data_IF_529336859436
#
_entry.id   IF_529336859436
#
_cell.length_a   1.000
_cell.length_b   1.000
_cell.length_c   1.000
_cell.angle_alpha   90.00
_cell.angle_beta   90.00
_cell.angle_gamma   90.00
#
_symmetry.space_group_name_H-M   'P 1'
#
loop_
_entity.id
_entity.type
_entity.pdbx_description
1 polymer ?
#
# COMPACT_ATOMS: atom_id res chain seq x y z
N UNK A 1 -7.08 -2.19 -0.17
CA UNK A 1 -6.23 -1.00 -0.01
C UNK A 1 -6.27 -0.19 1.02
N UNK A 2 -6.06 -0.39 2.52
CA UNK A 2 -6.39 0.68 3.50
C UNK A 2 -4.96 1.68 3.80
N UNK A 3 -5.21 2.89 4.71
CA UNK A 3 -4.04 3.46 5.41
C UNK A 3 -5.04 3.42 6.77
N UNK A 4 -5.04 4.31 7.09
CA UNK A 4 -5.79 4.55 9.09
C UNK A 4 -6.84 3.61 9.41
N UNK A 5 -6.59 2.97 10.33
CA UNK A 5 -7.63 2.04 11.08
C UNK A 5 -7.82 2.92 11.99
N UNK A 6 -8.72 4.31 12.35
CA UNK A 6 -9.26 4.70 13.88
C UNK A 6 -10.28 5.40 13.83
N UNK A 7 -10.85 5.92 15.09
CA UNK A 7 -11.98 6.33 15.27
C UNK A 7 -12.10 7.26 15.17
N UNK A 8 -11.00 8.79 15.71
CA UNK A 8 -10.83 9.37 15.32
C UNK A 8 -9.95 10.21 14.82
N UNK A 9 -9.60 9.83 13.55
CA UNK A 9 -8.35 10.13 12.79
C UNK A 9 -8.63 12.00 12.90
N UNK A 10 -7.26 12.81 12.51
CA UNK A 10 -7.05 13.32 12.27
C UNK A 10 -7.92 14.14 11.03
N UNK A 11 -8.33 15.25 11.07
CA UNK A 11 -8.97 16.18 9.41
C UNK A 11 -8.24 15.70 8.42
N UNK A 12 -7.08 15.47 8.18
CA UNK A 12 -6.33 15.13 7.39
C UNK A 12 -6.16 13.68 6.56
N UNK A 13 -6.47 12.96 7.62
CA UNK A 13 -6.69 11.42 7.84
C UNK A 13 -7.82 10.75 7.40
N UNK A 14 -8.92 12.24 7.67
CA UNK A 14 -10.04 11.35 7.84
C UNK A 14 -10.70 10.47 6.82
N UNK A 15 -10.89 10.85 5.40
CA UNK A 15 -10.78 10.49 3.79
C UNK A 15 -10.26 9.10 3.67
N UNK A 16 -9.29 8.82 4.18
CA UNK A 16 -8.32 8.01 4.14
C UNK A 16 -8.56 6.79 5.42
N UNK A 17 -8.88 7.33 6.24
CA UNK A 17 -9.76 6.34 7.22
C UNK A 17 -10.80 5.15 7.37
N UNK A 18 -10.81 4.08 8.16
CA UNK A 18 -12.04 3.40 8.28
C UNK A 18 -11.82 3.19 9.80
N UNK A 19 -12.67 3.16 10.81
CA UNK A 19 -13.47 2.94 12.13
C UNK A 19 -12.76 1.26 12.19
N UNK A 20 -12.58 1.02 13.60
CA UNK A 20 -12.10 -0.23 14.11
C UNK A 20 -13.19 -1.23 13.89
N UNK A 21 -14.27 -0.32 13.99
CA UNK A 21 -15.57 -1.71 13.54
C UNK A 21 -16.31 -1.97 12.38
N UNK A 22 -16.00 -0.69 11.60
CA UNK A 22 -15.72 -1.03 10.14
C UNK A 22 -15.07 -1.98 9.67
N UNK A 23 -13.71 -1.30 10.40
CA UNK A 23 -12.46 -2.95 9.43
C UNK A 23 -12.88 -4.61 10.02
N UNK A 24 -13.03 -4.55 11.42
CA UNK A 24 -13.79 -5.65 11.70
C UNK A 24 -14.58 -6.76 11.07
N UNK A 25 -15.78 -5.84 10.86
CA UNK A 25 -16.73 -6.28 10.24
C UNK A 25 -16.88 -6.47 8.85
N UNK A 26 -15.39 -6.09 8.33
CA UNK A 26 -15.06 -6.10 7.01
C UNK A 26 -14.36 -7.44 6.60
N UNK A 27 -13.22 -7.93 7.91
CA UNK A 27 -12.20 -8.75 8.20
C UNK A 27 -13.52 -10.04 7.85
N UNK A 28 -14.46 -9.83 8.97
CA UNK A 28 -15.52 -11.17 9.35
C UNK A 28 -16.19 -11.48 7.83
N UNK A 29 -16.57 -10.39 6.94
CA UNK A 29 -17.27 -10.69 5.87
C UNK A 29 -15.87 -11.17 4.40
N UNK A 30 -14.43 -11.26 5.02
CA UNK A 30 -13.62 -11.69 4.43
C UNK A 30 -13.67 -13.71 5.01
N UNK A 31 -13.53 -13.30 5.59
CA UNK A 31 -13.53 -15.11 6.37
C UNK A 31 -15.00 -15.62 6.44
N UNK A 32 -16.06 -15.09 6.10
CA UNK A 32 -17.26 -16.16 6.00
C UNK A 32 -17.52 -15.94 4.20
N UNK A 33 -16.79 -15.37 3.58
CA UNK A 33 -16.82 -15.60 1.79
C UNK A 33 -15.52 -16.61 1.91
N UNK A 34 -15.14 -17.20 2.93
CA UNK A 34 -14.03 -18.25 2.57
C UNK A 34 -12.92 -17.53 1.48
N UNK A 35 -12.43 -16.21 1.86
CA UNK A 35 -11.20 -15.48 1.00
C UNK A 35 -9.86 -16.00 1.89
N UNK A 36 -9.11 -16.00 1.24
CA UNK A 36 -7.61 -16.35 2.02
C UNK A 36 -6.95 -15.40 1.57
N UNK A 37 -6.49 -14.24 2.56
CA UNK A 37 -6.12 -13.44 2.80
C UNK A 37 -4.16 -13.45 2.45
N UNK A 38 -3.25 -13.41 1.93
CA UNK A 38 -1.68 -13.91 1.35
C UNK A 38 -0.88 -12.55 1.41
N UNK A 39 0.10 -12.51 2.03
CA UNK A 39 1.04 -11.37 2.09
C UNK A 39 1.53 -10.59 0.13
N UNK A 40 1.63 -9.53 0.12
CA UNK A 40 2.64 -9.21 -1.53
C UNK A 40 3.47 -10.19 -1.97
N UNK A 41 4.64 -10.18 -0.73
CA UNK A 41 5.82 -11.50 -1.30
C UNK A 41 5.01 -12.95 -1.63
N UNK A 42 4.14 -13.26 -0.98
CA UNK A 42 3.68 -14.66 -0.92
C UNK A 42 3.00 -14.70 -2.42
N UNK A 43 1.97 -13.67 -2.85
CA UNK A 43 1.37 -13.69 -4.07
C UNK A 43 2.51 -13.81 -5.73
N UNK A 44 3.45 -12.61 -4.39
CA UNK A 44 4.43 -12.63 -6.09
C UNK A 44 5.08 -13.93 -6.15
N UNK A 45 5.77 -14.36 -5.19
CA UNK A 45 6.45 -16.01 -5.16
C UNK A 45 5.99 -16.95 -5.29
N UNK A 46 4.71 -16.79 -5.24
CA UNK A 46 3.55 -17.80 -6.08
C UNK A 46 3.19 -17.75 -7.70
N UNK A 47 3.45 -16.55 -8.37
CA UNK A 47 2.75 -16.44 -9.68
C UNK A 47 4.61 -16.37 -10.07
N UNK A 48 5.97 -16.30 -9.64
CA UNK A 48 7.09 -17.11 -10.35
C UNK A 48 7.29 -18.05 -10.09
N UNK A 49 6.90 -18.46 -9.28
CA UNK A 49 7.45 -20.03 -9.31
C UNK A 49 6.35 -20.74 -9.93
N UNK A 50 5.22 -20.48 -10.21
CA UNK A 50 4.00 -21.40 -10.70
C UNK A 50 3.46 -22.01 -9.42
N UNK A 51 3.64 -21.59 -8.33
CA UNK A 51 2.84 -22.20 -7.64
C UNK A 51 1.45 -21.87 -7.58
N UNK A 52 0.43 -23.09 -7.10
CA UNK A 52 -1.05 -22.70 -6.99
C UNK A 52 -1.54 -21.82 -6.01
N UNK A 53 -2.14 -20.71 -6.31
CA UNK A 53 -2.63 -19.95 -5.41
C UNK A 53 -4.50 -20.62 -4.31
N UNK A 54 -4.71 -19.94 -3.36
CA UNK A 54 -5.75 -20.18 -2.68
C UNK A 54 -7.04 -20.25 -3.57
N UNK A 55 -8.12 -20.79 -3.74
CA UNK A 55 -9.29 -20.70 -4.30
C UNK A 55 -9.72 -19.56 -4.34
N UNK A 56 -9.58 -18.50 -3.38
CA UNK A 56 -9.81 -17.25 -3.16
C UNK A 56 -8.99 -16.25 -2.45
N UNK A 57 -8.33 -15.99 -3.20
CA UNK A 57 -6.78 -15.18 -2.77
C UNK A 57 -7.38 -13.79 -2.49
N UNK A 58 -6.93 -13.15 -1.34
CA UNK A 58 -7.03 -11.74 -1.51
C UNK A 58 -5.30 -10.90 -0.74
N UNK A 59 -5.47 -9.84 -0.99
CA UNK A 59 -4.27 -9.46 -0.49
C UNK A 59 -5.33 -7.50 0.95
N UNK A 60 -4.78 -8.25 1.75
CA UNK A 60 -5.29 -7.07 2.73
C UNK A 60 -4.13 -6.24 2.86
N UNK A 61 -3.48 -4.85 2.32
CA UNK A 61 -2.87 -3.80 2.64
C UNK A 61 -2.91 -2.45 3.18
N UNK A 62 -2.02 -2.28 3.99
CA UNK A 62 -2.26 -0.71 4.58
C UNK A 62 -0.70 0.06 3.90
N UNK A 63 -1.21 1.47 3.73
CA UNK A 63 -0.16 2.47 3.43
C UNK A 63 -0.28 2.88 4.63
N UNK A 64 1.73 4.08 4.02
CA UNK A 64 1.84 4.79 5.40
C UNK A 64 2.46 4.74 6.19
N UNK A 65 1.62 3.49 7.00
CA UNK A 65 2.59 3.34 8.30
C UNK A 65 1.84 3.64 9.22
N UNK A 66 0.57 3.88 9.61
CA UNK A 66 -0.35 4.75 10.61
C UNK A 66 -0.42 3.96 11.72
N UNK A 67 -0.51 4.53 13.40
CA UNK A 67 -0.46 3.60 14.29
C UNK A 67 -1.32 2.58 14.74
N UNK A 68 -2.94 2.81 13.98
CA UNK A 68 -3.99 2.57 14.33
C UNK A 68 -3.96 1.31 13.54
N UNK A 69 -2.98 0.61 12.56
CA UNK A 69 -2.72 -0.65 11.86
C UNK A 69 -2.26 -1.66 12.83
N UNK A 70 -1.61 -1.24 13.90
CA UNK A 70 -0.95 -2.10 14.84
C UNK A 70 -1.92 -1.86 15.99
N UNK A 71 -2.65 -0.66 16.50
CA UNK A 71 -3.34 -0.66 17.61
C UNK A 71 -5.16 -1.30 17.25
N UNK A 72 -5.26 -1.26 15.94
CA UNK A 72 -6.74 -1.84 15.78
C UNK A 72 -6.97 -2.85 15.04
N UNK A 73 -5.87 -3.14 13.73
CA UNK A 73 -6.05 -3.84 12.74
C UNK A 73 -5.44 -5.27 13.11
N UNK A 74 -4.22 -5.13 13.70
CA UNK A 74 -3.46 -6.43 13.99
C UNK A 74 -4.24 -7.50 15.34
N UNK A 75 -5.06 -6.78 15.98
CA UNK A 75 -5.78 -8.07 16.63
C UNK A 75 -6.68 -8.53 15.84
N UNK A 76 -7.35 -8.04 14.87
CA UNK A 76 -8.14 -8.32 14.24
C UNK A 76 -8.09 -9.16 13.25
N UNK A 77 -6.82 -8.77 12.35
CA UNK A 77 -6.32 -10.06 11.70
C UNK A 77 -5.73 -11.43 12.37
N UNK A 78 -5.07 -10.97 13.74
CA UNK A 78 -4.55 -12.09 14.48
C UNK A 78 -5.89 -13.52 14.59
N UNK A 79 -6.66 -12.72 15.24
CA UNK A 79 -8.31 -13.44 15.17
C UNK A 79 -8.51 -14.10 14.05
N UNK A 80 -8.28 -13.81 12.86
CA UNK A 80 -9.13 -14.89 11.45
C UNK A 80 -7.49 -15.02 11.37
N UNK A 81 -6.38 -15.14 11.54
CA UNK A 81 -5.04 -15.41 10.99
C UNK A 81 -4.64 -15.42 9.47
N UNK A 82 -5.16 -13.95 9.80
CA UNK A 82 -5.07 -13.28 7.94
C UNK A 82 -3.61 -12.37 8.37
N UNK A 83 -2.91 -13.27 6.55
CA UNK A 83 -1.77 -12.42 6.66
C UNK A 83 -2.08 -11.14 5.87
N UNK A 84 -1.37 -10.02 6.16
CA UNK A 84 -1.40 -8.67 5.61
C UNK A 84 0.14 -8.10 5.02
N UNK A 85 0.19 -6.95 4.41
CA UNK A 85 1.08 -6.30 4.37
C UNK A 85 0.99 -5.19 4.92
N UNK A 86 1.81 -4.08 5.41
CA UNK A 86 1.78 -2.78 5.54
C UNK A 86 3.18 -2.12 4.63
N UNK A 87 2.88 -1.27 3.86
CA UNK A 87 4.20 -0.25 3.55
C UNK A 87 3.86 0.46 3.82
N UNK A 88 5.44 0.99 4.50
CA UNK A 88 5.67 2.10 5.56
C UNK A 88 6.27 3.10 4.85
N UNK A 89 5.77 4.38 4.82
CA UNK A 89 6.99 5.88 4.93
C UNK A 89 7.96 5.85 5.81
N UNK A 90 9.47 5.39 5.69
CA UNK A 90 9.97 5.43 6.70
C UNK A 90 10.39 6.68 7.41
N UNK A 91 10.23 7.57 6.46
CA UNK A 91 10.62 9.16 6.89
C UNK A 91 9.63 10.05 8.15
N UNK A 92 8.15 8.93 8.06
CA UNK A 92 6.85 9.59 8.48
C UNK A 92 7.01 8.66 9.91
N UNK A 93 7.62 7.34 10.19
CA UNK A 93 7.73 6.55 11.00
C UNK A 93 8.54 7.31 12.51
N UNK A 94 7.82 6.94 13.78
CA UNK A 94 8.21 7.71 15.02
C UNK A 94 9.53 6.94 15.45
N UNK A 95 10.44 7.93 15.71
CA UNK A 95 11.83 7.95 16.21
C UNK A 95 13.14 8.66 15.56
N UNK A 96 14.21 7.81 15.16
CA UNK A 96 15.97 8.32 14.65
C UNK A 96 15.27 8.79 13.16
N UNK A 97 14.39 8.43 12.32
CA UNK A 97 14.49 8.94 11.10
C UNK A 97 13.43 9.66 10.58
N UNK A 98 12.30 10.35 11.39
CA UNK A 98 11.03 10.67 11.51
C UNK A 98 11.55 12.32 10.69
N UNK A 99 11.49 12.33 9.42
CA UNK A 99 11.47 13.88 9.07
C UNK A 99 9.99 14.44 9.18
N UNK A 100 8.90 14.36 10.00
CA UNK A 100 7.65 15.17 10.04
C UNK A 100 7.28 14.93 8.58
N UNK A 101 5.66 15.45 8.29
CA UNK A 101 5.25 15.58 7.43
C UNK A 101 3.97 14.15 7.17
N UNK A 102 3.99 13.77 8.37
CA UNK A 102 2.83 12.64 8.44
C UNK A 102 1.41 13.32 8.72
N UNK A 103 0.29 12.67 8.36
CA UNK A 103 -1.07 13.21 8.55
C UNK A 103 -1.76 13.03 9.43
N UNK A 104 -1.45 12.23 10.68
CA UNK A 104 -1.50 11.14 11.56
C UNK A 104 -0.32 10.72 12.62
N UNK A 105 -1.36 10.28 13.54
CA UNK A 105 -0.30 9.45 14.30
C UNK A 105 0.25 7.75 13.66
N UNK A 106 1.70 8.13 13.88
CA UNK A 106 2.34 7.00 12.87
C UNK A 106 3.09 5.96 14.07
N UNK A 107 3.17 4.57 13.18
CA UNK A 107 4.28 3.67 13.93
C UNK A 107 5.17 4.06 14.29
N UNK A 108 5.63 3.33 15.33
CA UNK A 108 7.12 3.07 15.70
C UNK A 108 7.62 2.63 15.55
N UNK A 109 9.05 2.09 15.55
CA UNK A 109 9.66 0.96 14.82
C UNK A 109 9.55 -0.20 15.68
N UNK A 110 9.15 0.19 16.80
CA UNK A 110 9.37 -1.60 17.89
C UNK A 110 7.33 -1.87 17.62
N UNK A 111 6.55 -1.07 17.59
CA UNK A 111 5.74 -1.63 16.81
C UNK A 111 5.52 -2.20 15.34
N UNK A 112 6.50 -1.75 14.37
CA UNK A 112 6.69 -2.35 12.42
C UNK A 112 7.50 -3.72 13.67
N UNK A 113 8.04 -3.94 14.13
CA UNK A 113 8.82 -5.47 14.70
C UNK A 113 7.58 -5.93 15.38
N UNK A 114 6.77 -5.28 16.06
CA UNK A 114 5.65 -6.28 16.67
C UNK A 114 4.96 -6.83 15.22
N UNK A 115 4.47 -5.77 14.35
CA UNK A 115 3.90 -6.32 13.30
C UNK A 115 4.79 -7.57 12.27
N UNK A 116 5.88 -6.57 11.92
CA UNK A 116 6.80 -8.25 11.70
C UNK A 116 6.57 -9.97 11.96
N UNK A 117 6.67 -9.78 13.40
CA UNK A 117 6.71 -11.21 14.52
C UNK A 117 5.60 -11.48 14.87
N UNK A 118 4.49 -10.76 14.13
CA UNK A 118 3.05 -11.50 14.03
C UNK A 118 3.21 -11.73 12.57
N UNK A 119 4.02 -11.85 11.75
CA UNK A 119 3.97 -12.32 10.21
C UNK A 119 3.26 -11.42 9.33
N UNK A 120 2.81 -9.57 9.59
CA UNK A 120 2.59 -9.05 8.99
C UNK A 120 4.26 -8.98 7.86
N UNK A 121 3.88 -8.82 6.42
CA UNK A 121 4.83 -8.65 5.57
C UNK A 121 5.14 -6.95 5.92
N UNK A 122 6.25 -6.08 6.05
CA UNK A 122 6.68 -5.16 5.91
C UNK A 122 7.31 -4.65 4.70
N UNK A 123 6.39 -3.66 3.60
CA UNK A 123 6.78 -3.62 2.41
C UNK A 123 7.51 -1.75 2.68
N UNK A 124 8.41 -1.25 1.64
CA UNK A 124 8.19 0.07 1.15
C UNK A 124 7.30 1.18 0.53
N UNK A 125 7.02 2.38 1.03
CA UNK A 125 6.27 3.42 0.19
C UNK A 125 7.01 4.60 0.42
N UNK A 126 8.45 4.09 -0.22
CA UNK A 126 9.31 5.81 -0.03
C UNK A 126 10.00 6.01 1.23
N UNK A 127 10.39 7.11 0.91
CA UNK A 127 11.29 7.78 2.04
C UNK A 127 10.21 8.64 2.97
N UNK A 128 10.41 9.62 2.12
CA UNK A 128 9.45 10.91 2.60
C UNK A 128 8.01 11.38 1.98
N UNK A 129 7.47 10.24 1.70
CA UNK A 129 6.12 10.14 0.49
C UNK A 129 6.15 11.04 -0.61
N UNK A 130 6.83 12.07 -1.42
CA UNK A 130 6.53 12.30 -2.57
C UNK A 130 5.91 12.06 -3.60
N UNK A 131 5.51 12.89 -4.40
CA UNK A 131 4.63 12.26 -5.85
C UNK A 131 6.23 11.74 -6.43
N UNK A 132 6.61 11.16 -6.40
CA UNK A 132 7.90 10.21 -6.94
C UNK A 132 8.00 10.21 -8.62
N UNK A 133 7.16 10.68 -9.10
CA UNK A 133 7.33 10.49 -10.72
C UNK A 133 7.11 12.31 -11.18
N UNK A 134 7.40 13.29 -10.15
CA UNK A 134 7.71 14.28 -10.10
C UNK A 134 9.49 14.93 -9.87
N UNK A 135 9.92 13.87 -9.28
CA UNK A 135 11.55 13.79 -8.80
C UNK A 135 12.17 14.10 -9.76
N UNK A 136 13.49 14.58 -9.86
CA UNK A 136 14.58 14.32 -10.44
C UNK A 136 15.17 12.67 -10.23
N UNK A 137 16.24 12.21 -10.64
CA UNK A 137 16.41 10.68 -10.77
C UNK A 137 17.58 10.56 -9.69
N UNK A 138 17.88 12.32 -8.75
CA UNK A 138 18.98 11.54 -8.06
C UNK A 138 17.77 11.42 -6.79
N UNK A 139 16.98 12.69 -6.59
CA UNK A 139 15.62 12.01 -5.47
C UNK A 139 15.23 11.27 -5.44
N UNK A 140 14.52 10.46 -6.80
CA UNK A 140 14.28 9.45 -6.96
C UNK A 140 14.60 8.44 -6.32
N UNK A 141 15.67 8.04 -7.02
CA UNK A 141 16.79 7.10 -6.30
C UNK A 141 16.96 7.13 -4.85
N UNK A 142 17.14 8.71 -4.31
CA UNK A 142 17.48 8.74 -2.57
C UNK A 142 15.79 8.00 -2.03
N UNK A 143 14.85 7.99 -2.60
CA UNK A 143 13.68 8.02 -2.22
C UNK A 143 13.21 6.58 -2.16
N UNK A 144 13.60 6.23 -3.12
CA UNK A 144 13.43 4.13 -3.25
C UNK A 144 15.03 3.63 -2.50
N UNK A 145 15.81 4.00 -2.02
CA UNK A 145 16.92 3.19 -2.06
C UNK A 145 17.02 3.51 -0.79
N UNK A 146 16.61 4.62 -0.11
CA UNK A 146 16.77 4.76 1.92
C UNK A 146 15.73 4.44 2.31
N UNK A 147 14.77 4.48 1.53
CA UNK A 147 13.44 3.43 2.56
C UNK A 147 13.49 2.02 2.49
N UNK A 148 14.66 1.57 1.23
CA UNK A 148 14.65 0.10 1.50
C UNK A 148 15.82 -0.02 2.46
N UNK A 149 16.64 0.91 2.32
CA UNK A 149 17.85 0.70 3.62
C UNK A 149 17.83 0.61 5.17
N UNK A 150 16.96 1.91 5.42
CA UNK A 150 16.09 2.12 6.81
C UNK A 150 15.27 0.76 7.33
N UNK A 151 14.29 0.29 6.46
CA UNK A 151 13.53 -0.95 6.77
C UNK A 151 14.66 -1.88 7.02
N UNK A 152 15.35 -2.44 6.18
CA UNK A 152 16.53 -3.49 6.33
C UNK A 152 17.74 -3.29 7.73
N UNK A 153 18.19 -2.28 7.55
CA UNK A 153 18.47 -1.83 9.02
C UNK A 153 17.68 -2.22 10.34
N UNK A 154 16.09 -1.85 10.25
CA UNK A 154 15.20 -1.70 11.57
C UNK A 154 15.14 -3.43 11.67
N UNK A 155 15.15 -4.25 10.84
CA UNK A 155 13.98 -5.29 10.66
C UNK A 155 15.27 -6.15 10.06
N UNK A 156 16.43 -6.40 9.81
CA UNK A 156 17.16 -6.93 9.88
C UNK A 156 17.44 -7.55 8.60
N UNK A 157 16.30 -7.78 7.37
CA UNK A 157 15.54 -8.12 6.64
C UNK A 157 15.37 -6.89 5.33
N UNK A 158 16.21 -6.46 4.30
CA UNK A 158 15.27 -5.67 3.54
C UNK A 158 13.99 -6.32 2.83
N UNK A 159 12.98 -4.96 2.49
CA UNK A 159 11.65 -5.14 2.07
C UNK A 159 11.83 -6.12 0.37
N UNK A 160 11.10 -6.51 0.12
CA UNK A 160 10.81 -7.04 -1.15
C UNK A 160 9.72 -6.52 -2.14
N UNK A 161 8.55 -5.73 -1.44
CA UNK A 161 7.63 -5.24 -1.80
C UNK A 161 7.77 -3.65 -1.73
N UNK A 162 6.76 -3.02 -2.54
CA UNK A 162 7.00 -1.43 -2.51
C UNK A 162 5.03 -0.85 -2.84
N UNK A 163 5.14 -0.48 -2.07
CA UNK A 163 3.99 0.80 -3.07
C UNK A 163 4.19 1.65 -3.23
N UNK A 164 3.44 2.59 -4.13
CA UNK A 164 3.55 3.80 -5.15
C UNK A 164 2.79 5.15 -4.30
N UNK A 165 3.78 5.85 -3.67
CA UNK A 165 3.20 7.22 -3.03
C UNK A 165 2.07 7.52 -3.82
N UNK A 166 0.83 7.61 -4.03
CA UNK A 166 -0.58 8.34 -4.65
C UNK A 166 -0.62 6.91 -5.70
N UNK A 167 -0.06 6.34 -5.16
CA UNK A 167 -0.26 4.84 -6.29
C UNK A 167 0.56 5.29 -7.91
N UNK A 168 1.19 6.70 -8.23
CA UNK A 168 1.71 6.88 -9.57
C UNK A 168 2.76 6.30 -9.78
N UNK A 169 2.84 5.67 -10.72
CA UNK A 169 4.04 4.88 -11.62
C UNK A 169 4.01 4.99 -13.05
N UNK A 170 5.48 5.74 -13.36
CA UNK A 170 5.91 5.83 -14.79
C UNK A 170 7.18 5.00 -15.37
N UNK A 171 7.60 4.90 -15.86
CA UNK A 171 8.12 3.45 -16.31
C UNK A 171 9.52 3.86 -15.69
N UNK A 172 9.85 5.36 -15.47
CA UNK A 172 11.12 5.75 -15.03
C UNK A 172 11.31 5.36 -13.07
N UNK A 173 9.90 5.78 -12.73
CA UNK A 173 9.66 5.35 -11.41
C UNK A 173 10.16 3.84 -11.45
N UNK A 174 8.99 2.84 -12.07
CA UNK A 174 9.20 1.30 -11.82
C UNK A 174 10.67 0.92 -11.70
N UNK A 175 11.58 1.42 -13.04
CA UNK A 175 12.87 1.20 -12.64
C UNK A 175 13.53 1.03 -11.63
N UNK A 176 13.47 2.85 -11.09
CA UNK A 176 13.72 3.10 -9.94
C UNK A 176 13.54 2.48 -8.71
N UNK A 177 12.74 1.59 -8.45
CA UNK A 177 12.01 0.93 -7.76
C UNK A 177 13.01 -0.51 -7.73
N UNK A 178 12.74 -1.04 -9.19
CA UNK A 178 13.65 -2.65 -8.93
C UNK A 178 15.34 -1.73 -9.20
N UNK A 179 15.83 -1.06 -9.51
CA UNK A 179 17.14 -0.96 -9.06
C UNK A 179 17.91 -0.95 -7.58
N UNK A 180 16.64 -0.31 -6.75
CA UNK A 180 16.45 -0.61 -5.50
C UNK A 180 16.14 -1.49 -4.83
N UNK A 181 16.83 -2.38 -5.82
CA UNK A 181 16.20 -4.19 -5.27
C UNK A 181 15.02 -4.69 -4.72
N UNK A 182 13.66 -3.94 -5.06
CA UNK A 182 12.16 -4.02 -4.69
C UNK A 182 12.24 -5.52 -6.04
N UNK A 183 11.21 -6.40 -5.78
CA UNK A 183 11.03 -7.22 -7.10
C UNK A 183 9.60 -7.48 -7.31
N UNK A 184 8.53 -6.54 -6.93
CA UNK A 184 7.17 -6.20 -7.25
C UNK A 184 6.37 -4.97 -6.54
N UNK A 185 5.60 -3.93 -7.08
CA UNK A 185 5.21 -3.01 -6.61
C UNK A 185 3.72 -3.21 -7.07
N UNK A 186 2.89 -2.31 -6.01
CA UNK A 186 2.02 -1.87 -6.19
C UNK A 186 1.41 -0.90 -6.32
N UNK A 187 0.67 -0.52 -7.45
CA UNK A 187 -0.36 0.98 -7.51
C UNK A 187 -1.34 1.16 -7.63
N UNK A 188 -2.20 2.40 -7.54
CA UNK A 188 -3.89 2.44 -7.09
C UNK A 188 -4.60 2.90 -8.28
N UNK A 189 -5.27 2.04 -8.85
CA UNK A 189 -6.01 1.96 -10.12
C UNK A 189 -7.43 1.42 -10.31
N UNK A 190 -8.05 1.36 -8.69
CA UNK A 190 -9.13 0.91 -8.40
C UNK A 190 -9.35 -0.34 -9.55
N UNK A 191 -8.64 -1.56 -9.92
CA UNK A 191 -9.00 -2.41 -10.55
C UNK A 191 -8.18 -3.70 -9.49
N UNK A 192 -8.79 -5.14 -9.88
CA UNK A 192 -8.13 -6.16 -9.40
C UNK A 192 -6.93 -6.41 -9.72
N UNK A 193 -5.65 -6.77 -9.08
CA UNK A 193 -4.35 -7.50 -9.39
C UNK A 193 -4.45 -8.43 -10.45
N UNK A 194 -4.13 -8.39 -11.58
CA UNK A 194 -4.09 -9.71 -12.51
C UNK A 194 -2.20 -9.66 -13.09
N UNK A 195 -1.94 -10.95 -13.07
CA UNK A 195 -0.31 -11.18 -13.55
C UNK A 195 -0.22 -10.49 -14.73
N UNK A 196 -0.76 -10.11 -15.83
CA UNK A 196 -0.50 -9.79 -16.59
C UNK A 196 -0.07 -8.26 -16.60
N UNK A 197 -0.55 -7.74 -15.71
CA UNK A 197 0.16 -6.17 -15.07
C UNK A 197 1.58 -6.16 -14.93
N UNK A 198 2.16 -7.06 -14.60
CA UNK A 198 3.36 -7.47 -14.82
C UNK A 198 3.73 -7.40 -12.95
N UNK A 199 5.13 -7.15 -12.10
CA UNK A 199 4.99 -7.95 -10.79
C UNK A 199 5.33 -6.23 -10.66
N UNK A 200 5.60 -4.80 -11.41
CA UNK A 200 5.73 -3.23 -10.72
C UNK A 200 4.58 -2.71 -10.70
N UNK A 201 3.05 -3.46 -10.99
CA UNK A 201 2.21 -2.43 -11.95
C UNK A 201 0.80 -3.16 -11.11
N UNK A 202 1.24 -3.54 -10.67
CA UNK A 202 -0.17 -4.44 -9.09
C UNK A 202 -1.52 -3.60 -8.90
N UNK A 203 -2.63 -3.41 -9.01
CA UNK A 203 -3.68 -2.47 -9.33
C UNK A 203 -4.05 -2.95 -7.79
N UNK A 204 -4.38 -2.15 -7.04
CA UNK A 204 -5.19 -2.39 -6.06
C UNK A 204 -6.33 -1.44 -6.20
N UNK A 205 -7.46 -2.00 -4.88
CA UNK A 205 -9.10 -1.52 -4.61
C UNK A 205 -8.62 -0.48 -3.58
N UNK A 206 -9.63 0.73 -3.12
CA UNK A 206 -9.31 1.53 -2.08
C UNK A 206 -10.30 1.31 -1.25
N UNK A 207 -10.23 1.16 -0.24
CA UNK A 207 -11.29 1.02 0.69
C UNK A 207 -10.77 2.43 1.77
N UNK A 208 -12.25 3.30 1.66
CA UNK A 208 -12.32 4.52 2.51
C UNK A 208 -13.48 4.46 4.15
N UNK A 209 -13.41 5.94 4.55
CA UNK A 209 -14.70 5.79 5.48
C UNK A 209 -15.75 5.83 4.93
N UNK A 210 -15.99 5.64 3.72
CA UNK A 210 -17.58 5.66 3.37
C UNK A 210 -18.18 4.65 2.49
N UNK A 211 -16.83 3.52 2.26
CA UNK A 211 -17.27 1.86 2.02
C UNK A 211 -17.80 1.54 3.33
N UNK A 212 -19.35 0.96 2.83
CA UNK A 212 -20.32 0.21 3.92
C UNK A 212 -19.88 -1.28 3.18
N UNK A 213 -20.89 -1.99 4.23
CA UNK A 213 -19.83 -3.07 4.51
C UNK A 213 -20.14 -3.61 3.17
N UNK A 214 -21.74 -3.32 2.51
CA UNK A 214 -21.99 -3.88 1.19
C UNK A 214 -21.48 -4.06 -0.27
N UNK A 215 -20.63 -2.92 -0.13
CA UNK A 215 -19.72 -1.95 -1.24
C UNK A 215 -18.60 -2.65 -1.19
N UNK A 216 -18.36 -2.64 0.41
CA UNK A 216 -16.93 -3.34 0.23
C UNK A 216 -16.61 -5.11 -0.18
N UNK A 217 -18.54 -6.02 0.20
CA UNK A 217 -18.44 -7.40 -0.55
C UNK A 217 -18.50 -7.18 -1.56
N UNK A 218 -19.05 -6.47 -2.51
CA UNK A 218 -19.44 -6.24 -3.95
C UNK A 218 -17.87 -5.63 -4.13
N UNK A 219 -16.99 -4.86 -3.85
CA UNK A 219 -15.60 -4.96 -4.31
C UNK A 219 -14.53 -6.28 -3.82
N UNK A 220 -14.40 -6.84 -3.11
CA UNK A 220 -13.63 -7.78 -2.65
C UNK A 220 -14.33 -8.96 -3.59
N UNK A 221 -15.17 -8.85 -3.99
CA UNK A 221 -16.13 -10.27 -5.13
C UNK A 221 -15.76 -9.98 -6.52
N UNK A 222 -15.35 -8.81 -7.01
CA UNK A 222 -14.50 -7.87 -7.87
C UNK A 222 -16.14 -7.19 -8.70
N UNK A 223 -16.75 -6.94 -8.18
CA UNK A 223 -18.17 -6.60 -9.06
C UNK A 223 -18.45 -5.05 -8.92
N UNK A 224 -18.94 -4.40 -9.28
CA UNK A 224 -19.24 -2.79 -9.43
C UNK A 224 -17.95 -2.10 -9.57
N UNK A 225 -17.29 -2.08 -9.85
CA UNK A 225 -15.50 -1.43 -9.03
C UNK A 225 -15.14 -0.75 -10.07
N UNK A 226 -15.45 -1.29 -11.19
CA UNK A 226 -15.70 -0.04 -12.61
C UNK A 226 -16.38 1.39 -12.65
N UNK A 227 -17.81 1.02 -11.99
CA UNK A 227 -18.60 1.79 -11.96
C UNK A 227 -18.51 3.03 -10.24
N UNK A 228 -17.86 2.47 -9.58
CA UNK A 228 -17.67 2.99 -7.83
C UNK A 228 -16.46 3.91 -7.98
N UNK A 229 -15.65 3.44 -9.00
CA UNK A 229 -14.78 4.08 -9.10
C UNK A 229 -14.34 4.99 -10.27
N UNK A 230 -15.64 4.71 -11.21
CA UNK A 230 -15.44 5.70 -12.82
C UNK A 230 -14.45 7.08 -12.51
N UNK A 231 -15.06 8.09 -11.68
CA UNK A 231 -14.77 9.52 -11.42
C UNK A 231 -13.30 9.32 -10.84
N UNK A 232 -13.13 8.73 -9.87
CA UNK A 232 -11.39 8.56 -9.47
C UNK A 232 -10.55 8.15 -10.53
N UNK A 233 -10.83 7.62 -11.57
CA UNK A 233 -10.01 6.56 -12.89
C UNK A 233 -10.25 7.97 -14.01
N UNK A 234 -11.00 8.70 -13.83
CA UNK A 234 -11.51 10.09 -14.51
C UNK A 234 -9.84 10.88 -13.71
N UNK A 235 -9.88 11.13 -13.02
CA UNK A 235 -9.40 12.29 -11.95
C UNK A 235 -7.75 11.80 -12.18
N UNK A 236 -7.68 10.26 -11.79
CA UNK A 236 -6.63 10.18 -11.94
C UNK A 236 -5.49 10.29 -13.21
N UNK A 237 -6.29 10.17 -14.35
CA UNK A 237 -6.04 9.70 -15.68
C UNK A 237 -5.69 11.64 -15.92
N UNK A 238 -6.60 12.45 -15.55
CA UNK A 238 -6.65 13.98 -15.60
C UNK A 238 -4.97 14.13 -15.13
N UNK A 239 -5.12 14.13 -13.51
CA UNK A 239 -3.83 14.22 -12.73
C UNK A 239 -2.71 14.07 -13.87
N UNK A 240 -2.53 12.55 -14.31
CA UNK A 240 -1.64 11.79 -15.11
C UNK A 240 -0.89 12.84 -15.66
N UNK A 241 -2.53 13.21 -16.73
CA UNK A 241 -1.72 14.47 -17.69
C UNK A 241 -0.93 15.54 -17.38
N UNK A 242 -1.65 16.13 -16.56
CA UNK A 242 -1.31 17.52 -16.12
C UNK A 242 0.29 17.19 -15.53
N UNK A 243 0.70 16.26 -14.90
CA UNK A 243 1.97 15.88 -14.24
C UNK A 243 3.38 15.71 -15.54
N UNK A 244 2.51 14.39 -16.44
CA UNK A 244 3.52 14.85 -17.59
C UNK A 244 3.68 15.56 -18.04
N UNK A 245 2.94 16.96 -18.13
CA UNK A 245 2.68 18.24 -18.73
C UNK A 245 4.07 18.76 -18.10
N UNK A 246 3.82 18.98 -16.61
CA UNK A 246 4.81 19.51 -15.67
C UNK A 246 6.37 18.93 -15.67
N UNK A 247 6.76 17.40 -15.74
CA UNK A 247 7.37 16.63 -16.10
C UNK A 247 8.26 17.33 -17.26
N UNK A 248 7.99 17.15 -18.19
CA UNK A 248 8.03 17.69 -19.56
C UNK A 248 8.72 18.99 -19.19
N UNK A 249 8.23 20.19 -19.00
CA UNK A 249 8.52 21.59 -18.57
C UNK A 249 9.67 21.55 -17.97
N UNK A 250 9.96 20.83 -16.97
CA UNK A 250 10.97 20.19 -15.66
C UNK A 250 12.29 19.88 -16.15
N UNK A 251 12.30 18.86 -17.72
CA UNK A 251 13.23 18.46 -17.94
C UNK A 251 13.66 17.31 -17.32
N UNK A 252 12.58 16.53 -16.71
CA UNK A 252 12.65 15.42 -16.62
C UNK A 252 12.24 14.01 -17.29
N UNK A 253 12.25 14.32 -18.63
CA UNK A 253 11.91 12.89 -19.38
C UNK A 253 12.87 12.89 -20.28
N UNK A 254 13.98 12.71 -20.09
CA UNK A 254 14.98 11.73 -20.59
C UNK A 254 15.13 10.68 -20.55
#
# INVERSE_FOLDING_TARGET
MYHAVDRDPTPAALGLSVTPGAFAGQMEAVAERGFTPLTTAGLAAAWRNGAPLPARPLLVTFDDGYEGVHRHALPVLAKHSFASTVFVSTGWLRGKHDGGGALDTMLDWAQVRELADAGTEIGGHSHSHPQLDQLDAARLRFETLRCREIVGEELGTAPVSFAYPYGYSSRRVRRAVREAGFTQALAVGNALARRRQGPYALERVTVRRSTGIEEFVRLIEGRAIARNFAADRAMTKGYALARRARGALRGHWI
#
